data_IF_327613444593
#
_entry.id   IF_327613444593
#
_cell.length_a   1.000
_cell.length_b   1.000
_cell.length_c   1.000
_cell.angle_alpha   90.00
_cell.angle_beta   90.00
_cell.angle_gamma   90.00
#
_symmetry.space_group_name_H-M   'P 1'
#
loop_
_entity.id
_entity.type
_entity.pdbx_description
1 polymer ?
#
# COMPACT_ATOMS: atom_id res chain seq x y z
N UNK A 1 -15.98 -3.82 5.11
CA UNK A 1 -15.23 -4.13 4.27
C UNK A 1 -14.59 -3.01 3.61
N UNK A 2 -13.21 -3.20 3.63
CA UNK A 2 -12.70 -1.63 3.19
C UNK A 2 -12.75 -1.73 1.68
N UNK A 3 -13.03 -0.10 0.93
CA UNK A 3 -12.85 0.24 0.37
C UNK A 3 -11.83 1.03 -0.71
N UNK A 4 -11.65 1.36 -1.87
CA UNK A 4 -10.67 1.78 -2.81
C UNK A 4 -10.71 3.75 -1.78
N UNK A 5 -12.01 4.04 -1.46
CA UNK A 5 -12.17 5.60 -1.54
C UNK A 5 -11.13 5.50 0.14
N UNK A 6 -11.44 4.23 0.67
CA UNK A 6 -10.98 4.74 2.19
C UNK A 6 -9.58 4.27 2.03
N UNK A 7 -9.07 3.66 1.49
CA UNK A 7 -7.60 3.43 1.01
C UNK A 7 -6.96 5.26 0.84
N UNK A 8 -7.42 5.46 -0.38
CA UNK A 8 -7.09 7.00 -0.96
C UNK A 8 -7.34 8.04 0.01
N UNK A 9 -8.54 7.90 0.90
CA UNK A 9 -8.72 9.07 1.88
C UNK A 9 -7.43 8.70 2.74
N UNK A 10 -7.00 7.06 3.43
CA UNK A 10 -6.17 7.52 3.95
C UNK A 10 -4.76 7.91 3.82
N UNK A 11 -4.59 7.60 2.40
CA UNK A 11 -3.08 7.68 1.92
C UNK A 11 -3.36 9.48 2.05
N UNK A 12 -4.30 10.12 1.42
CA UNK A 12 -4.27 11.35 1.08
C UNK A 12 -4.18 12.22 2.98
N UNK A 13 -5.02 11.57 4.02
CA UNK A 13 -4.62 12.39 5.07
C UNK A 13 -3.04 12.32 5.73
N UNK A 14 -2.54 11.06 5.25
CA UNK A 14 -1.18 10.87 5.54
C UNK A 14 0.07 11.64 4.63
N UNK A 15 -0.06 11.86 3.51
CA UNK A 15 0.35 12.74 2.48
C UNK A 15 0.43 13.90 2.26
N UNK A 16 -0.77 14.37 2.58
CA UNK A 16 -1.59 15.91 2.53
C UNK A 16 -2.81 15.95 1.46
N UNK A 17 -3.72 16.42 2.22
CA UNK A 17 -4.91 16.80 1.87
C UNK A 17 -5.23 16.98 0.14
N UNK A 18 -4.53 18.13 -0.15
CA UNK A 18 -4.70 18.66 -1.29
C UNK A 18 -3.73 17.98 -2.33
N UNK A 19 -3.50 16.99 -1.73
CA UNK A 19 -2.65 16.22 -3.34
C UNK A 19 -3.95 15.59 -3.68
N UNK A 20 -3.70 15.33 -4.53
CA UNK A 20 -5.18 14.18 -5.48
C UNK A 20 -4.11 12.81 -5.90
N UNK A 21 -4.77 12.37 -5.61
CA UNK A 21 -4.34 10.66 -5.32
C UNK A 21 -3.43 10.49 -6.78
N UNK A 22 -3.83 11.08 -7.97
CA UNK A 22 -3.13 11.06 -9.43
C UNK A 22 -1.91 11.09 -9.14
N UNK A 23 -1.80 12.53 -8.52
CA UNK A 23 -0.49 12.95 -8.39
C UNK A 23 0.94 12.33 -7.35
N UNK A 24 -0.25 11.09 -6.27
CA UNK A 24 1.21 10.42 -5.37
C UNK A 24 2.18 9.67 -6.03
N UNK A 25 2.25 9.13 -7.53
CA UNK A 25 3.29 8.80 -7.55
C UNK A 25 4.43 9.55 -8.25
N UNK A 26 4.27 11.30 -8.31
CA UNK A 26 5.12 12.45 -8.61
C UNK A 26 6.22 12.12 -7.47
N UNK A 27 5.50 12.11 -5.92
CA UNK A 27 6.16 12.59 -5.06
C UNK A 27 6.62 11.15 -3.76
N UNK A 28 5.41 9.83 -4.28
CA UNK A 28 5.99 9.33 -3.14
C UNK A 28 6.24 7.58 -4.57
N UNK A 29 6.44 6.90 -4.14
CA UNK A 29 6.88 5.56 -4.12
C UNK A 29 5.90 4.55 -3.35
N UNK A 30 5.05 4.27 -4.01
CA UNK A 30 4.29 2.87 -3.25
C UNK A 30 4.45 1.73 -3.43
N UNK A 31 4.85 0.76 -2.01
CA UNK A 31 4.63 -0.52 -2.60
C UNK A 31 3.54 -0.90 -1.61
N UNK A 32 3.01 -2.25 -2.11
CA UNK A 32 1.48 -2.78 -1.77
C UNK A 32 2.12 -4.93 -1.42
N UNK A 33 1.37 -4.81 0.09
CA UNK A 33 2.06 -6.46 0.08
C UNK A 33 0.55 -6.59 0.90
N UNK A 34 0.05 -7.82 0.82
CA UNK A 34 -0.84 -8.76 1.46
C UNK A 34 -0.46 -9.68 2.44
N UNK A 35 -0.87 -9.22 3.84
CA UNK A 35 0.38 -10.27 4.83
C UNK A 35 -0.55 -10.09 6.04
N UNK A 36 -0.46 -11.35 7.03
CA UNK A 36 -0.81 -11.79 8.13
C UNK A 36 0.07 -10.86 9.26
N UNK A 37 0.87 -10.94 8.11
CA UNK A 37 2.53 -10.50 9.84
C UNK A 37 2.79 -8.96 9.66
N UNK A 38 2.20 -8.23 9.87
CA UNK A 38 2.44 -7.02 10.31
C UNK A 38 3.66 -6.06 10.34
N UNK A 39 4.15 -6.37 11.56
CA UNK A 39 5.10 -5.84 12.12
C UNK A 39 6.60 -6.79 11.24
N UNK A 40 6.34 -7.82 11.11
CA UNK A 40 7.38 -8.66 10.38
C UNK A 40 7.72 -7.71 8.66
N UNK A 41 6.49 -7.59 8.37
CA UNK A 41 6.19 -6.71 6.80
C UNK A 41 6.92 -5.25 6.42
N UNK A 42 6.19 -4.41 8.12
CA UNK A 42 6.52 -2.87 7.99
C UNK A 42 7.79 -3.03 8.38
N UNK A 43 8.98 -3.99 9.31
CA UNK A 43 10.40 -3.76 9.39
C UNK A 43 11.39 -4.16 8.16
N UNK A 44 10.83 -5.30 7.39
CA UNK A 44 11.23 -5.49 5.59
C UNK A 44 11.18 -4.47 5.09
N UNK A 45 9.91 -3.57 4.86
CA UNK A 45 9.84 -2.64 4.20
C UNK A 45 10.99 -1.59 4.72
N UNK A 46 11.14 -1.48 5.94
CA UNK A 46 12.02 0.44 6.20
C UNK A 46 13.29 -0.31 6.12
N UNK A 47 13.83 -1.78 6.74
CA UNK A 47 14.92 -2.22 5.87
C UNK A 47 15.55 -2.09 4.63
N UNK A 48 14.54 -2.85 3.64
CA UNK A 48 14.59 -2.73 2.29
C UNK A 48 14.75 -1.48 1.87
N UNK A 49 13.95 -0.53 1.67
CA UNK A 49 13.47 1.26 1.08
C UNK A 49 13.85 2.11 2.40
N UNK A 50 14.32 1.87 3.28
CA UNK A 50 14.73 2.89 4.59
C UNK A 50 13.65 3.83 4.82
N UNK A 51 13.05 5.53 4.84
CA UNK A 51 12.53 5.89 5.81
C UNK A 51 11.23 6.06 4.86
N UNK A 52 10.25 6.00 5.30
CA UNK A 52 8.57 6.20 4.61
C UNK A 52 7.61 5.75 5.78
N UNK A 53 6.35 5.81 5.34
CA UNK A 53 5.09 5.57 6.19
C UNK A 53 4.55 4.58 5.98
N UNK A 54 4.42 3.71 6.73
CA UNK A 54 3.39 2.19 6.76
C UNK A 54 1.83 2.68 6.49
N UNK A 55 0.76 2.16 5.90
CA UNK A 55 -0.70 2.28 6.08
C UNK A 55 -1.06 0.45 6.19
N UNK A 56 -1.82 -0.13 6.88
CA UNK A 56 -2.33 -0.52 7.08
C UNK A 56 -4.17 -1.30 7.09
N UNK A 57 -4.64 -2.02 6.65
CA UNK A 57 -6.36 -2.24 6.18
C UNK A 57 -6.55 -3.75 6.38
N UNK A 58 -7.50 -3.76 7.09
CA UNK A 58 -8.05 -5.27 7.01
C UNK A 58 -8.90 -5.71 5.90
N UNK A 59 -8.67 -6.88 5.50
CA UNK A 59 -9.02 -7.31 3.99
C UNK A 59 -9.99 -8.63 4.48
N UNK A 60 -11.36 -8.62 4.19
CA UNK A 60 -12.08 -9.84 4.34
C UNK A 60 -11.19 -11.51 3.30
N UNK A 61 -10.65 -11.13 2.38
CA UNK A 61 -9.98 -11.85 1.84
C UNK A 61 -8.84 -11.73 0.67
N UNK A 62 -7.85 -12.62 0.34
CA UNK A 62 -6.61 -12.08 -0.65
C UNK A 62 -6.82 -11.82 -2.13
N UNK A 63 -8.24 -12.36 -2.58
CA UNK A 63 -8.75 -11.83 -4.03
C UNK A 63 -9.08 -10.14 -3.82
N UNK A 64 -9.93 -10.17 -2.64
CA UNK A 64 -10.08 -8.58 -2.57
C UNK A 64 -9.20 -7.54 -2.47
N UNK A 65 -8.17 -8.06 -1.57
CA UNK A 65 -6.49 -7.65 -1.38
C UNK A 65 -6.39 -7.54 -2.56
N UNK A 66 -6.04 -8.17 -3.82
CA UNK A 66 -5.18 -8.11 -5.18
C UNK A 66 -6.29 -7.27 -6.08
N UNK A 67 -7.66 -6.93 -5.97
CA UNK A 67 -8.75 -6.10 -6.79
C UNK A 67 -8.00 -4.62 -6.26
N UNK A 68 -7.76 -4.48 -4.67
CA UNK A 68 -8.12 -3.46 -3.82
C UNK A 68 -6.49 -2.76 -4.39
N UNK A 69 -5.21 -3.43 -4.47
CA UNK A 69 -4.44 -3.08 -4.77
C UNK A 69 -4.01 -2.42 -6.17
N UNK A 70 -4.69 -3.60 -7.17
CA UNK A 70 -4.84 -3.01 -8.47
C UNK A 70 -5.61 -1.42 -8.70
N UNK A 71 -6.54 -1.62 -8.11
CA UNK A 71 -7.32 -0.55 -8.41
C UNK A 71 -6.48 0.66 -7.73
N UNK A 72 -6.13 0.96 -6.07
CA UNK A 72 -5.14 1.84 -5.92
C UNK A 72 -3.86 1.76 -6.90
N UNK A 73 -3.46 1.33 -7.69
CA UNK A 73 -1.53 1.23 -8.50
C UNK A 73 -2.25 2.56 -9.79
N UNK A 74 -4.03 1.40 -10.05
CA UNK A 74 -4.39 2.78 -11.84
C UNK A 74 -4.75 4.04 -11.05
N UNK A 75 -5.12 4.37 -9.96
CA UNK A 75 -5.82 5.45 -9.32
C UNK A 75 -4.51 6.69 -8.68
N UNK A 76 -3.54 5.89 -8.17
CA UNK A 76 -2.29 6.82 -8.15
C UNK A 76 -1.18 6.78 -9.04
N UNK A 77 -0.84 5.75 -10.25
CA UNK A 77 0.52 5.49 -11.08
C UNK A 77 -0.40 5.51 -12.31
N UNK A 78 -1.67 5.62 -12.82
CA UNK A 78 -2.03 5.21 -14.12
C UNK A 78 -2.12 4.27 -14.62
N UNK A 79 -1.24 2.85 -13.98
CA UNK A 79 -0.74 1.74 -14.23
C UNK A 79 -0.65 0.52 -13.38
N UNK A 80 -0.74 -0.52 -13.98
CA UNK A 80 -0.65 -1.49 -12.88
C UNK A 80 0.72 -1.79 -11.85
N UNK A 81 0.66 -2.51 -10.84
CA UNK A 81 1.85 -2.75 -10.00
C UNK A 81 2.64 -3.37 -10.90
N UNK A 82 3.94 -3.71 -11.33
CA UNK A 82 4.80 -4.44 -11.86
C UNK A 82 4.80 -5.77 -11.37
N UNK A 83 5.02 -5.75 -9.96
CA UNK A 83 5.31 -6.75 -8.93
C UNK A 83 4.39 -6.46 -8.06
N UNK A 84 3.04 -8.17 -7.31
CA UNK A 84 2.64 -7.70 -6.56
C UNK A 84 3.60 -8.40 -5.54
N UNK A 85 3.90 -7.65 -4.02
CA UNK A 85 5.14 -8.56 -3.49
C UNK A 85 4.05 -9.61 -2.48
N UNK A 86 3.74 -10.78 -2.73
CA UNK A 86 2.86 -11.91 -2.54
C UNK A 86 3.34 -12.43 -1.37
N UNK A 87 4.09 -12.20 -0.57
CA UNK A 87 5.06 -12.80 0.89
C UNK A 87 3.98 -13.92 1.34
N UNK A 88 3.75 -15.33 0.77
CA UNK A 88 2.98 -16.12 1.33
C UNK A 88 1.45 -15.67 1.44
N UNK A 89 0.07 -16.32 0.90
CA UNK A 89 -1.17 -16.16 0.94
C UNK A 89 -1.33 -16.93 2.08
N UNK A 90 -1.99 -16.25 3.68
CA UNK A 90 -1.75 -17.24 4.92
C UNK A 90 -2.35 -17.78 4.73
N UNK A 91 -2.79 -18.95 5.48
CA UNK A 91 -3.52 -19.99 5.63
C UNK A 91 -4.89 -19.55 5.81
N UNK A 92 -5.74 -20.57 5.90
CA UNK A 92 -7.13 -19.80 5.72
C UNK A 92 -8.23 -19.30 6.87
N UNK A 93 -7.14 -18.76 7.99
CA UNK A 93 -7.65 -18.85 9.05
C UNK A 93 -7.11 -17.99 9.97
N UNK A 94 -6.46 -16.63 9.55
CA UNK A 94 -5.27 -15.54 9.90
C UNK A 94 -6.22 -14.42 9.39
N UNK A 95 -5.89 -13.16 10.56
CA UNK A 95 -7.22 -12.07 9.86
C UNK A 95 -5.73 -11.08 8.70
N UNK A 96 -5.69 -10.98 7.69
CA UNK A 96 -5.41 -10.58 7.07
C UNK A 96 -5.53 -8.89 6.14
N UNK A 97 -4.33 -8.45 6.12
CA UNK A 97 -4.31 -6.82 6.11
C UNK A 97 -3.91 -6.87 4.31
N UNK A 98 -4.40 -5.92 4.15
CA UNK A 98 -3.71 -4.97 3.02
C UNK A 98 -2.64 -3.90 3.48
N UNK A 99 -1.19 -4.18 3.33
CA UNK A 99 -0.11 -3.27 3.76
C UNK A 99 0.09 -2.33 2.40
N UNK A 100 0.49 -1.11 3.42
CA UNK A 100 0.91 0.05 1.70
C UNK A 100 1.86 0.60 2.33
N UNK A 101 3.56 0.44 2.19
CA UNK A 101 4.40 1.95 2.25
C UNK A 101 4.67 2.86 1.28
N UNK A 102 4.63 4.07 1.64
CA UNK A 102 4.75 5.32 0.98
C UNK A 102 5.94 5.51 1.56
N UNK A 103 6.94 5.49 0.64
CA UNK A 103 8.38 5.93 0.90
C UNK A 103 8.04 7.34 0.03
N UNK A 104 8.63 8.73 0.57
CA UNK A 104 8.80 9.74 -0.06
C UNK A 104 9.84 9.52 -1.20
N UNK A 105 9.53 10.26 -2.31
CA UNK A 105 10.71 10.69 -3.51
C UNK A 105 11.38 11.85 -3.40
N UNK A 106 12.94 11.65 -2.44
CA UNK A 106 14.21 12.35 -2.46
C UNK A 106 14.09 13.45 -3.11
N UNK A 107 13.41 14.54 -3.41
CA UNK A 107 13.88 16.03 -4.36
C UNK A 107 15.30 15.81 -3.59
N UNK A 108 16.40 15.83 -3.73
CA UNK A 108 17.13 16.09 -4.00
C UNK A 108 17.14 17.10 -4.65
N UNK A 109 17.21 18.37 -4.37
CA UNK A 109 18.04 19.78 -4.72
C UNK A 109 19.59 19.89 -5.75
#
# INVERSE_FOLDING_TARGET
MITLTDVLHKIQATVGPDIPANHLNALYRHYASITDQLEETEAYYHKKYGSGTSLYFPLASYEHGIDLIREVYIQTSGTHPKELDTRKAPAQHEKLYLFLYLQPMDTHD
#
